data_IF_046634833618
#
_entry.id   IF_046634833618
#
_cell.length_a   1.000
_cell.length_b   1.000
_cell.length_c   1.000
_cell.angle_alpha   90.00
_cell.angle_beta   90.00
_cell.angle_gamma   90.00
#
_symmetry.space_group_name_H-M   'P 1'
#
loop_
_entity.id
_entity.type
_entity.pdbx_description
1 polymer ?
#
# COMPACT_ATOMS: atom_id res chain seq x y z
N UNK A 1 58.27 27.56 13.24
CA UNK A 1 57.49 27.86 14.29
C UNK A 1 56.49 28.60 13.07
N UNK A 2 55.39 28.18 12.08
CA UNK A 2 54.66 27.10 12.02
C UNK A 2 53.79 27.32 10.54
N UNK A 3 53.84 25.95 9.60
CA UNK A 3 52.86 25.98 8.79
C UNK A 3 51.58 25.86 9.25
N UNK A 4 51.10 26.64 8.86
CA UNK A 4 49.22 26.50 8.79
C UNK A 4 48.96 25.83 7.44
N UNK A 5 49.11 24.17 7.30
CA UNK A 5 48.09 23.87 5.75
C UNK A 5 46.73 24.11 6.30
N UNK A 6 46.07 24.56 5.40
CA UNK A 6 44.26 24.64 5.13
C UNK A 6 43.87 23.58 4.32
N UNK A 7 43.61 23.04 4.94
CA UNK A 7 42.33 21.74 4.71
C UNK A 7 41.45 22.03 3.93
N UNK A 8 41.27 22.37 2.30
CA UNK A 8 40.36 22.31 1.79
C UNK A 8 38.96 20.97 2.00
N UNK A 9 38.43 20.79 3.18
CA UNK A 9 37.09 20.03 2.77
C UNK A 9 36.53 19.98 1.72
N UNK A 10 36.94 19.40 0.57
CA UNK A 10 35.91 19.10 -0.74
C UNK A 10 34.67 18.54 -0.03
N UNK A 11 33.48 19.20 0.32
CA UNK A 11 32.22 18.49 0.98
C UNK A 11 31.93 18.29 -1.06
N UNK A 12 31.89 17.01 -1.38
CA UNK A 12 31.26 16.53 -2.30
C UNK A 12 29.31 16.35 -1.39
N UNK A 13 28.69 16.57 -2.25
CA UNK A 13 27.40 16.18 -2.17
C UNK A 13 27.27 14.82 -2.02
N UNK A 14 26.95 14.01 -1.08
CA UNK A 14 26.30 12.61 -0.96
C UNK A 14 24.86 12.94 -1.47
N UNK A 15 25.11 12.55 -3.08
CA UNK A 15 23.74 12.54 -3.19
C UNK A 15 23.37 11.05 -3.45
N UNK A 16 22.78 11.54 -2.10
CA UNK A 16 21.29 10.19 -1.66
C UNK A 16 20.39 9.73 -3.32
N UNK A 17 21.46 8.48 -3.64
CA UNK A 17 20.74 7.87 -4.61
C UNK A 17 19.40 7.90 -4.43
N UNK A 18 18.05 8.96 -4.74
CA UNK A 18 16.57 8.62 -5.06
C UNK A 18 16.27 7.27 -4.67
N UNK A 19 15.69 6.78 -4.04
CA UNK A 19 15.13 5.59 -3.36
C UNK A 19 14.02 5.38 -4.87
N UNK A 20 14.43 4.96 -6.14
CA UNK A 20 14.25 4.74 -7.49
C UNK A 20 13.00 3.31 -7.36
N UNK A 21 11.98 3.39 -7.34
CA UNK A 21 11.05 2.55 -7.67
C UNK A 21 11.09 2.05 -9.06
N UNK A 22 11.63 1.38 -9.38
CA UNK A 22 11.70 0.32 -10.83
C UNK A 22 10.62 -0.88 -11.11
N UNK A 23 10.11 -1.48 -10.31
CA UNK A 23 8.73 -2.28 -10.27
C UNK A 23 7.99 -2.33 -9.66
N UNK A 24 6.61 -2.51 -10.10
CA UNK A 24 5.67 -2.52 -9.69
C UNK A 24 5.17 -3.66 -9.66
N UNK A 25 4.66 -5.02 -8.99
CA UNK A 25 4.09 -6.24 -8.83
C UNK A 25 2.90 -5.67 -8.20
N UNK A 26 1.57 -6.26 -8.85
CA UNK A 26 0.26 -5.92 -7.83
C UNK A 26 -0.46 -7.20 -8.17
N UNK A 27 -0.86 -7.77 -6.48
CA UNK A 27 -1.78 -8.42 -6.72
C UNK A 27 -3.28 -7.88 -6.17
N UNK A 28 -4.36 -8.76 -6.64
CA UNK A 28 -5.54 -8.05 -6.34
C UNK A 28 -6.65 -8.38 -6.92
N UNK A 29 -7.98 -7.97 -7.01
CA UNK A 29 -9.25 -8.13 -7.47
C UNK A 29 -9.33 -7.83 -8.47
N UNK A 30 -10.64 -7.09 -8.91
CA UNK A 30 -11.40 -6.02 -10.05
C UNK A 30 -10.81 -4.69 -10.17
N UNK A 31 -10.51 -4.16 -9.15
CA UNK A 31 -9.78 -3.08 -9.54
C UNK A 31 -8.43 -3.12 -9.34
N UNK A 32 -7.79 -3.87 -9.86
CA UNK A 32 -6.27 -3.60 -10.17
C UNK A 32 -5.94 -4.50 -11.49
N UNK A 33 -7.06 -5.09 -11.77
CA UNK A 33 -7.29 -6.10 -13.11
C UNK A 33 -6.51 -5.23 -13.86
N UNK A 34 -5.51 -5.78 -14.36
CA UNK A 34 -5.72 -4.94 -16.26
C UNK A 34 -5.71 -5.78 -17.48
N UNK A 35 -6.47 -6.65 -17.10
CA UNK A 35 -7.04 -7.70 -18.31
C UNK A 35 -6.26 -8.84 -18.29
N UNK A 36 -5.64 -9.82 -17.18
CA UNK A 36 -5.76 -11.08 -17.20
C UNK A 36 -6.80 -11.50 -16.98
N UNK A 37 -8.15 -11.52 -16.19
CA UNK A 37 -9.18 -11.82 -16.85
C UNK A 37 -10.37 -11.02 -17.57
N UNK A 38 -10.50 -9.58 -17.27
CA UNK A 38 -11.13 -8.49 -17.87
C UNK A 38 -10.90 -7.35 -17.09
N UNK A 39 -10.83 -6.26 -17.86
CA UNK A 39 -10.29 -4.91 -17.19
C UNK A 39 -11.73 -4.02 -17.31
N UNK A 40 -12.73 -4.03 -16.09
CA UNK A 40 -13.97 -3.72 -15.28
C UNK A 40 -13.78 -2.20 -15.24
N UNK A 41 -13.59 -1.26 -16.45
CA UNK A 41 -12.80 0.20 -16.23
C UNK A 41 -13.22 0.91 -17.45
N UNK A 42 -13.10 2.09 -17.77
CA UNK A 42 -13.13 3.13 -19.06
C UNK A 42 -11.78 3.25 -19.83
N UNK A 43 -10.58 3.02 -18.65
CA UNK A 43 -9.40 3.63 -18.53
C UNK A 43 -8.41 2.39 -17.95
N UNK A 44 -7.34 2.92 -17.67
CA UNK A 44 -5.92 2.86 -17.03
C UNK A 44 -7.04 2.72 -15.82
N UNK A 45 -6.17 1.51 -15.33
CA UNK A 45 -6.69 1.37 -13.20
C UNK A 45 -5.67 1.77 -12.56
N UNK A 46 -5.68 1.88 -11.81
CA UNK A 46 -4.93 2.94 -10.73
C UNK A 46 -2.94 2.55 -10.73
N UNK A 47 -3.08 0.81 -10.72
CA UNK A 47 -1.61 0.34 -11.21
C UNK A 47 -0.94 1.02 -11.88
N UNK A 48 -1.64 1.31 -13.13
CA UNK A 48 -0.86 1.49 -14.48
C UNK A 48 -0.83 2.65 -14.46
N UNK A 49 -1.18 4.00 -14.30
CA UNK A 49 -1.00 5.36 -13.59
C UNK A 49 0.09 5.37 -12.48
N UNK A 50 0.18 4.92 -11.46
CA UNK A 50 0.96 4.60 -10.41
C UNK A 50 2.48 4.20 -11.40
N UNK A 51 2.68 3.34 -12.10
CA UNK A 51 3.78 2.87 -12.87
C UNK A 51 3.97 3.76 -13.96
N UNK A 52 3.74 4.59 -14.17
CA UNK A 52 3.62 5.40 -15.66
C UNK A 52 4.23 6.76 -14.75
N UNK A 53 3.72 6.97 -13.28
CA UNK A 53 3.84 7.92 -12.39
C UNK A 53 5.45 7.56 -11.54
N UNK A 54 5.73 6.89 -11.62
CA UNK A 54 7.08 6.33 -11.19
C UNK A 54 8.22 5.83 -11.88
N UNK A 55 7.66 6.03 -13.31
CA UNK A 55 8.52 5.41 -14.48
C UNK A 55 8.95 3.69 -14.02
N UNK A 56 8.26 3.13 -13.38
CA UNK A 56 8.55 1.69 -13.59
C UNK A 56 7.57 0.44 -13.86
N UNK A 57 8.52 -0.50 -14.27
CA UNK A 57 7.90 -1.75 -15.09
C UNK A 57 6.97 -2.53 -13.93
N UNK A 58 5.65 -2.45 -14.90
CA UNK A 58 4.33 -2.98 -14.43
C UNK A 58 4.28 -4.53 -14.23
N UNK A 59 3.80 -5.11 -13.25
CA UNK A 59 3.72 -6.91 -12.88
C UNK A 59 2.17 -6.84 -12.46
N UNK A 60 1.30 -7.00 -13.09
CA UNK A 60 0.00 -7.16 -12.39
C UNK A 60 -0.63 -8.27 -12.66
N UNK A 61 -0.69 -9.05 -11.77
CA UNK A 61 -1.17 -10.76 -11.33
C UNK A 61 -2.75 -10.97 -11.01
N UNK A 62 -3.47 -9.26 -10.80
CA UNK A 62 -4.72 -8.99 -10.48
C UNK A 62 -5.79 -9.87 -11.10
N UNK A 63 -6.75 -10.37 -10.69
CA UNK A 63 -7.41 -11.16 -11.48
C UNK A 63 -9.30 -10.38 -10.51
N UNK A 64 -9.84 -10.40 -11.73
CA UNK A 64 -11.62 -10.44 -10.90
C UNK A 64 -11.57 -11.33 -10.54
N UNK A 65 -13.02 -10.66 -9.27
CA UNK A 65 -13.66 -11.43 -8.17
C UNK A 65 -12.61 -12.23 -7.08
N UNK A 66 -11.18 -12.08 -7.21
CA UNK A 66 -10.13 -12.82 -6.55
C UNK A 66 -10.82 -12.77 -5.02
N UNK A 67 -10.47 -13.56 -3.98
CA UNK A 67 -10.67 -13.26 -2.47
C UNK A 67 -9.55 -13.99 -1.93
N UNK A 68 -9.14 -13.42 -1.05
CA UNK A 68 -7.29 -13.61 -0.22
C UNK A 68 -7.19 -15.01 -0.42
N UNK A 69 -7.76 -15.71 -0.07
CA UNK A 69 -7.81 -17.42 -0.21
C UNK A 69 -9.35 -17.81 -0.61
N UNK A 70 -9.13 -18.54 -1.85
CA UNK A 70 -10.57 -19.63 -2.37
C UNK A 70 -11.02 -20.56 -1.81
N UNK A 71 -9.83 -21.31 -1.26
CA UNK A 71 -10.41 -22.63 -0.12
C UNK A 71 -11.28 -22.15 0.75
N UNK A 72 -11.47 -20.93 1.21
CA UNK A 72 -12.53 -20.26 2.34
C UNK A 72 -13.64 -20.27 2.13
N UNK A 73 -14.09 -20.50 0.54
CA UNK A 73 -15.61 -20.78 -0.01
C UNK A 73 -15.91 -21.08 -1.00
N UNK A 74 -15.41 -22.62 -0.42
CA UNK A 74 -15.88 -23.92 -0.77
C UNK A 74 -17.37 -24.20 -0.95
N UNK A 75 -18.15 -23.83 0.05
CA UNK A 75 -19.32 -23.77 0.22
C UNK A 75 -20.67 -22.86 -0.55
N UNK A 76 -19.51 -21.85 -1.61
CA UNK A 76 -20.19 -21.20 -1.86
C UNK A 76 -20.27 -21.59 -3.42
N UNK A 77 -21.30 -21.65 -4.36
CA UNK A 77 -21.06 -22.01 -6.09
C UNK A 77 -20.18 -21.35 -6.33
N UNK A 78 -19.32 -21.93 -7.05
CA UNK A 78 -17.87 -21.87 -7.63
C UNK A 78 -18.45 -20.94 -9.26
N UNK A 79 -19.33 -20.19 -9.28
CA UNK A 79 -19.52 -19.25 -10.49
C UNK A 79 -18.39 -18.63 -11.07
N UNK A 80 -17.04 -18.74 -10.31
CA UNK A 80 -15.80 -18.12 -10.32
C UNK A 80 -14.93 -18.09 -9.51
N UNK A 81 -14.31 -19.06 -10.62
CA UNK A 81 -13.09 -19.83 -10.32
C UNK A 81 -11.60 -19.06 -10.45
N UNK A 82 -11.68 -17.95 -9.43
CA UNK A 82 -10.93 -16.68 -10.20
C UNK A 82 -9.60 -16.90 -9.22
N UNK A 83 -8.36 -16.63 -9.69
CA UNK A 83 -7.39 -17.02 -9.15
C UNK A 83 -7.20 -16.02 -7.62
N UNK A 84 -7.13 -16.73 -6.52
CA UNK A 84 -6.96 -15.68 -5.30
C UNK A 84 -5.63 -15.02 -5.24
N UNK A 85 -5.60 -14.66 -3.90
CA UNK A 85 -4.11 -13.43 -4.15
C UNK A 85 -2.87 -14.76 -3.76
N UNK A 86 -3.63 -16.07 -3.12
CA UNK A 86 -2.07 -17.06 -2.98
C UNK A 86 -2.20 -18.13 -4.39
N UNK A 87 -3.01 -18.04 -4.80
CA UNK A 87 -2.47 -18.32 -6.81
C UNK A 87 -1.77 -17.05 -7.31
N UNK A 88 -1.96 -15.68 -7.23
CA UNK A 88 -1.18 -15.12 -7.58
C UNK A 88 0.06 -14.58 -7.37
N UNK A 89 0.36 -15.22 -6.11
CA UNK A 89 1.75 -15.04 -5.40
C UNK A 89 2.35 -16.39 -5.99
N UNK A 90 1.52 -17.51 -6.43
CA UNK A 90 2.44 -18.48 -6.53
C UNK A 90 2.51 -18.48 -8.34
N UNK A 91 1.82 -17.70 -9.66
CA UNK A 91 2.13 -17.10 -10.48
C UNK A 91 3.07 -16.49 -10.64
N UNK A 92 3.28 -15.25 -9.49
CA UNK A 92 4.66 -14.50 -9.86
C UNK A 92 5.79 -15.25 -9.71
N UNK A 93 5.92 -16.50 -8.46
CA UNK A 93 6.89 -17.47 -8.31
C UNK A 93 7.40 -18.16 -9.79
N UNK A 94 6.23 -18.36 -10.33
CA UNK A 94 6.64 -19.10 -11.94
C UNK A 94 7.28 -18.15 -12.57
N UNK A 95 6.80 -17.12 -12.92
CA UNK A 95 7.66 -15.97 -13.92
C UNK A 95 8.93 -16.34 -13.50
N UNK A 96 9.61 -16.48 -12.49
CA UNK A 96 11.02 -16.73 -11.99
C UNK A 96 11.86 -14.97 -12.83
N UNK A 97 11.19 -14.24 -11.98
CA UNK A 97 11.64 -12.66 -12.13
C UNK A 97 12.67 -12.51 -11.05
N UNK A 98 13.74 -11.94 -11.19
CA UNK A 98 14.89 -11.69 -10.64
C UNK A 98 14.38 -9.98 -9.81
N UNK A 99 13.75 -9.77 -9.16
CA UNK A 99 13.79 -8.25 -9.35
C UNK A 99 14.49 -7.53 -8.30
N UNK A 100 15.16 -7.00 -7.94
CA UNK A 100 15.69 -6.38 -6.82
C UNK A 100 14.68 -5.62 -5.42
N UNK A 101 15.05 -6.69 -4.55
CA UNK A 101 13.70 -5.99 -3.64
C UNK A 101 13.77 -4.46 -2.93
N UNK A 102 15.04 -3.85 -2.80
CA UNK A 102 15.05 -2.28 -2.99
C UNK A 102 14.65 -1.78 -3.85
N UNK A 103 14.12 -2.23 -5.05
CA UNK A 103 13.81 -1.47 -6.37
C UNK A 103 12.12 -1.75 -6.98
N UNK A 104 12.01 -2.51 -5.71
CA UNK A 104 10.54 -3.30 -6.34
C UNK A 104 9.40 -2.72 -5.17
N UNK A 105 8.02 -2.67 -5.86
CA UNK A 105 7.41 -2.27 -4.39
C UNK A 105 5.58 -3.64 -4.78
N UNK A 106 5.56 -3.94 -3.96
CA UNK A 106 4.61 -4.83 -4.13
C UNK A 106 3.38 -4.43 -3.28
N UNK A 107 2.23 -4.28 -4.22
CA UNK A 107 1.05 -3.95 -4.17
C UNK A 107 -0.06 -4.85 -3.91
N UNK A 108 -1.12 -5.15 -2.73
CA UNK A 108 -2.37 -5.60 -2.92
C UNK A 108 -3.47 -5.20 -2.58
N UNK A 109 -4.36 -5.36 -3.56
CA UNK A 109 -5.73 -4.64 -2.85
C UNK A 109 -6.44 -5.90 -3.52
N UNK A 110 -7.76 -6.38 -2.13
CA UNK A 110 -8.24 -7.52 -1.78
C UNK A 110 -9.25 -7.02 -0.89
N UNK A 111 -10.53 -7.69 -0.93
CA UNK A 111 -11.18 -8.28 0.31
C UNK A 111 -12.98 -7.50 0.25
N UNK A 112 -12.89 -7.16 -1.13
CA UNK A 112 -14.61 -6.63 -1.37
C UNK A 112 -15.01 -7.72 -1.70
N UNK A 113 -14.55 -8.81 -2.82
CA UNK A 113 -15.08 -10.50 -3.09
C UNK A 113 -15.03 -11.11 -1.95
N UNK A 114 -13.86 -11.28 -1.20
CA UNK A 114 -14.24 -11.81 0.10
C UNK A 114 -15.28 -11.27 1.34
N UNK A 115 -15.43 -10.30 1.15
CA UNK A 115 -17.08 -9.46 1.91
C UNK A 115 -17.67 -9.96 1.35
N UNK A 116 -18.33 -10.14 0.08
CA UNK A 116 -19.02 -9.99 -0.96
C UNK A 116 -20.28 -11.75 -0.51
N UNK A 117 -18.32 -12.64 -0.83
CA UNK A 117 -18.33 -13.90 -0.29
C UNK A 117 -19.22 -14.65 0.78
N UNK A 118 -18.58 -13.86 1.77
CA UNK A 118 -18.48 -13.82 3.35
C UNK A 118 -19.75 -14.13 3.77
N UNK A 119 -21.09 -12.88 3.06
CA UNK A 119 -22.26 -12.97 3.15
C UNK A 119 -23.24 -14.21 2.63
N UNK A 120 -22.48 -14.70 1.18
CA UNK A 120 -23.23 -15.71 0.56
C UNK A 120 -23.16 -16.81 1.44
N UNK A 121 -22.04 -17.02 1.95
CA UNK A 121 -21.84 -18.52 2.72
C UNK A 121 -22.77 -18.07 4.19
N UNK A 122 -23.37 -17.12 4.36
CA UNK A 122 -24.25 -17.13 5.51
C UNK A 122 -25.87 -16.63 5.37
N UNK A 123 -26.71 -18.08 4.79
CA UNK A 123 -27.96 -18.42 4.02
C UNK A 123 -28.40 -17.83 5.48
N UNK A 124 -29.47 -16.79 4.84
CA UNK A 124 -30.42 -16.79 6.22
C UNK A 124 -29.54 -15.66 7.37
N UNK A 125 -28.63 -14.90 7.48
CA UNK A 125 -27.67 -13.59 8.41
C UNK A 125 -27.82 -12.65 7.82
N UNK A 126 -27.80 -11.55 8.24
CA UNK A 126 -27.71 -10.27 8.17
C UNK A 126 -26.86 -9.68 8.60
N UNK A 127 -26.24 -10.42 10.04
CA UNK A 127 -25.30 -9.97 10.89
C UNK A 127 -23.78 -10.09 10.14
N UNK A 128 -22.99 -9.08 10.39
CA UNK A 128 -21.86 -8.88 9.74
C UNK A 128 -20.97 -9.89 10.44
N UNK A 129 -20.31 -10.45 9.01
CA UNK A 129 -19.60 -11.86 8.91
C UNK A 129 -18.16 -11.90 9.54
N UNK A 130 -17.45 -12.91 10.28
CA UNK A 130 -16.35 -12.54 10.68
C UNK A 130 -15.16 -12.59 9.58
N UNK A 131 -14.33 -11.09 9.62
CA UNK A 131 -13.62 -10.80 8.59
C UNK A 131 -12.23 -11.00 9.16
N UNK A 132 -11.68 -11.73 10.38
CA UNK A 132 -10.38 -11.74 10.55
C UNK A 132 -9.91 -12.04 9.65
N UNK A 133 -10.20 -13.69 10.05
CA UNK A 133 -9.04 -14.71 8.76
C UNK A 133 -9.21 -14.52 7.39
N UNK A 134 -10.26 -13.11 6.64
CA UNK A 134 -9.75 -13.12 5.48
C UNK A 134 -7.97 -11.71 5.93
N UNK A 135 -8.43 -10.95 6.96
CA UNK A 135 -7.06 -10.22 6.88
C UNK A 135 -6.04 -10.97 7.50
N UNK A 136 -6.10 -12.08 8.30
CA UNK A 136 -5.16 -13.34 8.64
C UNK A 136 -4.42 -13.69 7.42
N UNK A 137 -5.23 -14.13 6.22
CA UNK A 137 -4.86 -14.15 4.90
C UNK A 137 -3.96 -13.51 4.42
N UNK A 138 -4.47 -11.73 4.52
CA UNK A 138 -3.53 -11.08 3.74
C UNK A 138 -2.11 -10.79 4.77
N UNK A 139 -1.80 -10.52 5.95
CA UNK A 139 -1.16 -10.67 6.42
C UNK A 139 0.17 -12.06 6.55
N UNK A 140 -0.74 -12.97 6.06
CA UNK A 140 0.42 -14.12 5.77
C UNK A 140 1.16 -14.25 4.45
N UNK A 141 0.69 -12.72 3.44
CA UNK A 141 1.14 -12.36 1.97
C UNK A 141 2.86 -11.64 2.62
N UNK A 142 2.93 -11.71 3.82
CA UNK A 142 4.37 -11.90 4.91
C UNK A 142 5.37 -12.89 4.09
N UNK A 143 4.44 -13.79 3.31
CA UNK A 143 5.50 -15.31 2.56
C UNK A 143 6.17 -14.44 1.42
N UNK A 144 5.72 -13.29 0.68
CA UNK A 144 6.79 -12.71 -0.09
C UNK A 144 7.27 -12.16 0.02
N UNK A 145 7.75 -11.65 1.50
CA UNK A 145 8.74 -10.66 2.04
C UNK A 145 9.71 -11.70 2.24
N UNK A 146 9.33 -13.13 2.86
CA UNK A 146 10.39 -14.67 2.87
C UNK A 146 11.02 -15.27 1.63
N UNK A 147 10.62 -15.16 0.63
CA UNK A 147 10.61 -15.85 -0.31
C UNK A 147 11.89 -14.49 -1.46
N UNK A 148 11.17 -13.43 -1.61
CA UNK A 148 11.85 -12.08 -2.51
C UNK A 148 12.50 -11.46 -1.33
N UNK A 149 12.83 -11.34 -0.36
CA UNK A 149 13.26 -10.35 0.48
C UNK A 149 12.73 -8.92 0.51
N UNK A 150 11.15 -8.89 -0.17
CA UNK A 150 10.59 -7.72 -0.17
C UNK A 150 9.99 -7.64 0.68
N UNK A 151 10.60 -5.56 1.12
CA UNK A 151 10.37 -5.28 2.06
C UNK A 151 8.79 -3.77 1.71
N UNK A 152 9.10 -3.51 0.97
CA UNK A 152 7.92 -2.34 0.67
C UNK A 152 6.62 -2.57 -0.26
N UNK A 153 5.63 -2.06 0.72
CA UNK A 153 4.27 -2.75 0.12
C UNK A 153 3.23 -1.82 0.27
N UNK A 154 2.58 -1.55 -0.75
CA UNK A 154 1.51 -0.94 -0.77
C UNK A 154 0.44 -1.98 -0.23
N UNK A 155 -0.56 -1.55 1.00
CA UNK A 155 -1.88 -2.51 1.22
C UNK A 155 -2.99 -1.36 1.02
N UNK A 156 -3.95 -1.74 0.04
CA UNK A 156 -4.78 -0.96 0.45
C UNK A 156 -6.20 -1.68 1.23
N UNK A 157 -6.63 -0.93 2.00
CA UNK A 157 -8.17 -1.00 2.45
C UNK A 157 -9.30 -1.45 1.53
N UNK A 158 -10.31 -1.45 1.20
CA UNK A 158 -11.75 -1.80 0.82
C UNK A 158 -12.31 -0.45 0.45
N UNK A 159 -12.77 -0.48 -0.72
CA UNK A 159 -13.87 0.89 -0.90
C UNK A 159 -14.90 1.11 -0.14
N UNK A 160 -15.34 2.19 -0.21
CA UNK A 160 -16.93 2.35 0.52
C UNK A 160 -17.83 1.56 0.11
N UNK A 161 -17.89 -0.03 0.37
CA UNK A 161 -19.37 -0.76 -0.15
C UNK A 161 -20.55 -0.46 -0.07
N UNK A 162 -21.26 0.97 0.72
CA UNK A 162 -22.32 0.96 0.70
C UNK A 162 -22.82 1.67 -0.35
N UNK A 163 -21.75 2.54 -0.63
CA UNK A 163 -22.12 3.42 -1.92
C UNK A 163 -21.85 3.14 -3.30
N UNK A 164 -21.67 1.47 -3.39
CA UNK A 164 -21.64 0.87 -4.65
C UNK A 164 -22.79 1.05 -5.18
N UNK A 165 -22.85 1.46 -6.62
CA UNK A 165 -24.60 1.14 -7.08
C UNK A 165 -25.14 -0.23 -7.16
N UNK A 166 -24.36 -1.19 -6.88
CA UNK A 166 -25.14 -2.65 -6.73
C UNK A 166 -25.75 -2.31 -5.24
N UNK A 167 -25.36 -1.98 -4.23
CA UNK A 167 -26.27 -2.12 -3.09
C UNK A 167 -26.17 -0.81 -2.81
N UNK A 168 -26.16 -0.11 -2.89
CA UNK A 168 -26.52 1.79 -2.44
C UNK A 168 -28.31 2.12 -2.32
N UNK A 169 -29.23 1.07 -3.19
CA UNK A 169 -30.37 1.15 -3.19
C UNK A 169 -31.03 0.17 -2.87
N UNK A 170 -30.20 -0.54 -2.13
CA UNK A 170 -30.85 -2.14 -1.72
C UNK A 170 -31.10 -1.69 -0.01
N UNK A 171 -31.51 -2.92 0.55
CA UNK A 171 -31.36 -2.93 1.84
C UNK A 171 -30.02 -3.37 2.71
N UNK A 172 -29.40 -4.28 1.66
CA UNK A 172 -27.92 -4.86 1.73
C UNK A 172 -26.85 -3.44 2.03
N UNK A 173 -27.05 -2.21 1.67
CA UNK A 173 -26.07 -1.04 1.92
C UNK A 173 -25.68 -0.65 3.41
N UNK A 174 -26.35 -0.92 3.95
CA UNK A 174 -25.74 -0.75 5.44
C UNK A 174 -24.88 -1.40 6.16
N UNK A 175 -25.75 -2.96 5.96
CA UNK A 175 -24.13 -4.53 6.52
C UNK A 175 -23.11 -4.16 5.16
N UNK A 176 -23.25 -3.83 4.12
CA UNK A 176 -22.08 -3.38 3.50
C UNK A 176 -20.91 -2.84 3.45
N UNK A 177 -21.75 -1.49 4.04
CA UNK A 177 -20.71 -0.67 4.52
C UNK A 177 -19.96 -0.88 5.90
N UNK A 178 -20.80 -1.42 7.11
CA UNK A 178 -20.31 -1.81 8.07
C UNK A 178 -19.50 -2.77 8.08
N UNK A 179 -19.20 -3.72 7.19
CA UNK A 179 -18.49 -4.92 6.98
C UNK A 179 -17.20 -4.73 6.21
N UNK A 180 -17.42 -3.67 5.07
CA UNK A 180 -16.50 -2.67 4.78
C UNK A 180 -15.72 -1.78 5.75
N UNK A 181 -16.19 -1.58 6.48
CA UNK A 181 -15.52 -0.61 8.06
C UNK A 181 -14.66 -1.21 9.36
N UNK A 182 -15.53 -2.82 9.51
CA UNK A 182 -15.35 -3.51 9.81
C UNK A 182 -13.84 -4.59 9.28
N UNK A 183 -13.73 -4.72 8.07
CA UNK A 183 -12.62 -5.15 7.05
C UNK A 183 -11.48 -3.96 7.70
N UNK A 184 -11.30 -2.65 7.22
CA UNK A 184 -10.22 -1.55 7.46
C UNK A 184 -9.66 -1.71 8.87
N UNK A 185 -10.53 -1.80 10.03
CA UNK A 185 -10.40 -1.78 11.08
C UNK A 185 -9.51 -2.88 11.58
N UNK A 186 -10.12 -3.90 10.77
CA UNK A 186 -9.09 -5.05 11.33
C UNK A 186 -7.82 -5.39 10.54
N UNK A 187 -7.95 -4.78 9.17
CA UNK A 187 -6.62 -4.30 7.95
C UNK A 187 -5.62 -3.16 8.96
N UNK A 188 -5.90 -2.57 9.39
CA UNK A 188 -5.18 -1.61 9.80
C UNK A 188 -4.55 -1.89 11.11
N UNK A 189 -5.00 -2.47 11.96
CA UNK A 189 -4.48 -3.18 13.02
C UNK A 189 -3.46 -4.53 12.78
N UNK A 190 -3.80 -5.17 11.56
CA UNK A 190 -2.55 -5.95 11.23
C UNK A 190 -1.42 -5.22 10.39
N UNK A 191 -1.49 -4.01 9.87
CA UNK A 191 -0.85 -3.67 8.96
C UNK A 191 0.21 -2.71 10.40
N UNK A 192 -0.39 -2.26 11.21
CA UNK A 192 0.19 -1.69 12.57
C UNK A 192 1.30 -2.79 13.43
N UNK A 193 0.27 -3.86 13.36
CA UNK A 193 1.13 -5.00 14.31
C UNK A 193 2.42 -5.43 13.55
N UNK A 194 2.05 -5.18 12.07
CA UNK A 194 3.44 -6.17 10.69
C UNK A 194 4.73 -5.08 10.85
N UNK A 195 4.23 -3.48 11.15
CA UNK A 195 5.28 -2.29 11.36
C UNK A 195 6.14 -2.60 11.98
N UNK A 196 5.28 -2.73 13.79
CA UNK A 196 5.89 -2.72 14.23
C UNK A 196 6.94 -3.75 14.95
N UNK A 197 6.84 -5.37 14.44
CA UNK A 197 7.77 -6.28 14.78
C UNK A 197 8.65 -6.24 14.03
N UNK A 198 8.60 -5.85 12.73
CA UNK A 198 9.31 -6.03 11.21
C UNK A 198 10.08 -4.89 10.87
N UNK A 199 11.17 -4.49 11.79
CA UNK A 199 11.75 -2.99 11.17
C UNK A 199 12.60 -3.11 9.63
N UNK A 200 12.63 -4.03 9.09
CA UNK A 200 13.10 -4.09 7.81
C UNK A 200 11.64 -3.81 6.82
N UNK A 201 10.53 -3.88 7.53
CA UNK A 201 9.59 -3.96 6.73
C UNK A 201 8.99 -2.39 6.51
N UNK A 202 8.73 -1.39 5.56
CA UNK A 202 8.17 -0.70 5.39
C UNK A 202 6.75 -0.90 4.51
N UNK A 203 5.15 -1.13 5.11
CA UNK A 203 4.27 -1.02 4.69
C UNK A 203 3.62 0.07 4.87
N UNK A 204 2.99 0.77 3.77
CA UNK A 204 2.32 2.04 3.27
C UNK A 204 0.40 1.22 3.28
N UNK A 205 -0.73 1.67 4.19
CA UNK A 205 -1.61 1.56 4.29
C UNK A 205 -2.02 2.51 3.47
N UNK A 206 -3.18 2.37 1.93
CA UNK A 206 -3.52 2.67 1.54
C UNK A 206 -5.00 2.73 1.87
N UNK A 207 -5.90 3.83 2.60
CA UNK A 207 -6.86 4.22 3.23
C UNK A 207 -7.35 4.66 1.84
N UNK A 208 -7.78 3.88 0.57
CA UNK A 208 -8.99 4.37 -0.25
C UNK A 208 -10.04 4.29 -0.32
N UNK A 209 -10.42 3.96 1.31
CA UNK A 209 -12.14 4.03 1.73
C UNK A 209 -12.70 5.53 1.87
N UNK A 210 -11.53 6.12 2.75
CA UNK A 210 -11.69 7.72 3.24
C UNK A 210 -11.41 8.56 1.99
N UNK A 211 -10.53 8.44 1.05
CA UNK A 211 -10.58 8.96 0.16
C UNK A 211 -11.19 8.96 -0.73
N UNK A 212 -12.09 7.94 -1.66
CA UNK A 212 -13.61 8.05 -2.03
C UNK A 212 -14.86 8.18 -1.35
N UNK A 213 -14.79 8.09 -0.05
CA UNK A 213 -15.60 8.46 1.02
C UNK A 213 -15.80 10.11 0.99
N UNK A 214 -14.81 10.91 0.97
CA UNK A 214 -14.46 12.31 0.88
C UNK A 214 -14.93 12.32 -0.41
N UNK A 215 -14.68 11.88 -1.54
CA UNK A 215 -14.94 12.08 -2.68
C UNK A 215 -16.34 12.36 -3.20
N UNK A 216 -16.96 10.98 -2.57
CA UNK A 216 -18.35 10.72 -2.90
C UNK A 216 -18.99 11.92 -2.31
N UNK A 217 -18.29 12.25 -0.93
CA UNK A 217 -19.12 13.56 -0.46
C UNK A 217 -19.10 14.83 -1.35
N UNK A 218 -18.29 15.26 -1.41
CA UNK A 218 -17.97 16.57 -2.08
C UNK A 218 -17.14 16.17 -3.42
N UNK A 219 -18.10 15.80 -4.39
CA UNK A 219 -17.90 15.40 -6.27
C UNK A 219 -16.70 15.93 -6.65
N UNK A 220 -17.54 17.64 -6.96
CA UNK A 220 -17.11 18.94 -7.14
C UNK A 220 -15.29 19.11 -6.99
N UNK A 221 -15.15 18.96 -5.71
CA UNK A 221 -13.78 19.54 -4.82
C UNK A 221 -12.96 18.80 -5.27
N UNK A 222 -13.07 17.09 -6.21
CA UNK A 222 -12.19 16.86 -6.93
C UNK A 222 -12.79 16.55 -8.07
N UNK A 223 -13.07 17.68 -8.60
CA UNK A 223 -13.35 17.85 -10.56
C UNK A 223 -14.45 16.25 -10.69
N UNK A 224 -15.08 15.69 -9.79
CA UNK A 224 -16.21 14.68 -10.30
C UNK A 224 -17.04 15.44 -10.77
N UNK A 225 -18.37 15.19 -11.35
CA UNK A 225 -19.95 15.55 -11.61
C UNK A 225 -20.97 14.59 -10.70
N UNK A 226 -20.43 13.30 -10.64
CA UNK A 226 -21.24 11.91 -10.49
C UNK A 226 -20.60 11.22 -9.87
N UNK A 227 -20.94 10.80 -8.60
CA UNK A 227 -20.31 10.01 -7.55
C UNK A 227 -21.46 8.96 -6.90
N UNK A 228 -22.72 9.14 -7.39
CA UNK A 228 -23.67 8.06 -6.57
C UNK A 228 -23.89 6.99 -7.90
N UNK A 229 -24.13 7.51 -9.55
CA UNK A 229 -24.66 6.83 -10.24
C UNK A 229 -23.54 6.40 -11.45
N UNK A 230 -23.90 4.68 -11.41
CA UNK A 230 -23.18 3.89 -12.16
C UNK A 230 -23.43 4.64 -13.93
N UNK A 231 -22.20 4.69 -14.66
CA UNK A 231 -21.99 5.59 -15.97
C UNK A 231 -22.94 4.93 -16.71
N UNK A 232 -22.62 3.67 -17.22
CA UNK A 232 -23.06 2.53 -17.86
C UNK A 232 -24.57 2.52 -17.91
N UNK A 233 -25.05 2.36 -16.83
CA UNK A 233 -27.06 2.72 -15.77
C UNK A 233 -27.00 3.68 -16.57
N UNK A 234 -26.43 5.11 -16.73
CA UNK A 234 -27.41 6.57 -17.23
C UNK A 234 -27.00 6.31 -18.69
N UNK A 235 -26.06 6.04 -19.50
CA UNK A 235 -26.20 5.85 -21.02
C UNK A 235 -26.83 5.31 -21.63
N UNK A 236 -28.15 4.94 -21.52
CA UNK A 236 -29.17 3.76 -21.40
C UNK A 236 -29.42 3.12 -23.70
N UNK A 237 -28.40 4.27 -24.76
CA UNK A 237 -28.74 4.19 -25.91
C UNK A 237 -27.24 4.50 -26.77
N UNK A 238 -26.93 5.61 -25.76
CA UNK A 238 -25.73 6.81 -26.19
C UNK A 238 -24.28 6.97 -25.32
N UNK A 239 -23.67 6.27 -25.02
CA UNK A 239 -22.38 6.12 -24.30
C UNK A 239 -21.48 7.13 -25.41
N UNK A 240 -21.67 8.14 -25.20
CA UNK A 240 -20.94 9.14 -26.16
C UNK A 240 -19.49 9.15 -25.36
N UNK A 241 -18.85 8.68 -24.63
CA UNK A 241 -17.79 8.31 -23.56
C UNK A 241 -17.44 10.39 -23.05
N UNK A 242 -18.42 11.05 -23.14
CA UNK A 242 -18.34 12.27 -22.85
C UNK A 242 -18.64 12.33 -21.11
N UNK A 243 -17.17 13.07 -20.32
CA UNK A 243 -17.50 13.26 -19.47
C UNK A 243 -17.39 11.84 -18.24
N UNK A 244 -16.99 10.57 -19.03
CA UNK A 244 -16.88 9.10 -18.31
C UNK A 244 -15.96 9.43 -17.09
N UNK A 245 -14.57 9.92 -17.60
CA UNK A 245 -14.02 9.90 -15.88
C UNK A 245 -14.44 11.43 -15.26
N UNK A 246 -15.65 11.83 -15.01
CA UNK A 246 -16.09 12.63 -14.23
C UNK A 246 -17.32 12.16 -13.26
N UNK A 247 -17.46 10.74 -14.13
CA UNK A 247 -18.21 9.75 -12.93
C UNK A 247 -17.20 8.91 -11.87
N UNK A 248 -17.73 8.36 -10.90
CA UNK A 248 -17.07 7.91 -9.79
C UNK A 248 -17.03 6.25 -10.37
N UNK A 249 -18.53 5.91 -10.88
CA UNK A 249 -18.76 4.47 -10.96
C UNK A 249 -18.67 4.06 -12.65
N UNK A 250 -18.20 3.34 -13.23
CA UNK A 250 -17.90 2.65 -14.44
C UNK A 250 -19.61 2.10 -14.39
N UNK A 251 -19.77 0.93 -13.79
CA UNK A 251 -20.53 0.03 -13.70
C UNK A 251 -21.60 -0.09 -12.32
N UNK A 252 -21.99 -1.10 -12.03
CA UNK A 252 -22.92 -1.01 -10.73
C UNK A 252 -21.39 -1.33 -9.23
N UNK A 253 -20.66 -1.60 -9.61
CA UNK A 253 -19.22 -1.95 -8.85
C UNK A 253 -17.81 -1.50 -8.80
N UNK A 254 -17.42 -1.12 -10.01
CA UNK A 254 -16.42 -1.15 -10.55
C UNK A 254 -16.05 0.46 -11.06
N UNK A 255 -15.00 0.98 -10.58
CA UNK A 255 -14.37 2.47 -11.04
C UNK A 255 -14.30 3.09 -11.90
N UNK A 256 -14.36 4.73 -12.70
CA UNK A 256 -13.63 4.56 -13.76
C UNK A 256 -12.50 4.76 -13.78
N UNK A 257 -12.05 5.22 -14.99
CA UNK A 257 -10.38 5.54 -15.02
C UNK A 257 -10.00 6.13 -14.59
N UNK A 258 -11.02 7.80 -14.65
CA UNK A 258 -11.03 8.94 -13.14
C UNK A 258 -10.75 9.19 -11.88
N UNK A 259 -11.65 8.22 -11.75
CA UNK A 259 -11.54 7.73 -10.05
C UNK A 259 -10.29 6.95 -9.69
N UNK A 260 -9.73 5.69 -10.78
CA UNK A 260 -8.50 5.07 -10.69
C UNK A 260 -6.97 6.31 -10.50
N UNK A 261 -7.36 7.33 -11.47
CA UNK A 261 -6.12 8.18 -11.36
C UNK A 261 -6.05 8.58 -10.46
N UNK A 262 -7.31 9.33 -10.32
CA UNK A 262 -7.30 10.07 -8.55
C UNK A 262 -6.66 9.13 -7.69
N UNK A 263 -7.26 8.09 -7.87
CA UNK A 263 -6.30 7.16 -6.20
C UNK A 263 -4.40 7.00 -6.17
N UNK A 264 -4.30 6.75 -8.09
CA UNK A 264 -2.46 7.18 -8.07
C UNK A 264 -2.33 7.98 -7.64
N UNK A 265 -2.54 9.09 -8.62
CA UNK A 265 -2.29 10.65 -7.81
C UNK A 265 -2.23 10.91 -6.45
N UNK A 266 -3.15 10.41 -5.73
CA UNK A 266 -2.97 10.59 -4.24
C UNK A 266 -1.97 10.11 -4.25
N UNK A 267 -1.46 8.37 -4.34
CA UNK A 267 -0.62 7.83 -4.06
C UNK A 267 0.96 8.52 -4.24
N UNK A 268 1.16 8.30 -5.96
CA UNK A 268 2.27 9.84 -6.08
C UNK A 268 2.13 11.09 -5.56
N UNK A 269 1.29 11.64 -5.07
CA UNK A 269 1.48 12.83 -4.25
C UNK A 269 2.29 13.12 -2.62
N UNK A 270 1.37 11.47 -1.82
CA UNK A 270 2.03 11.66 -0.84
C UNK A 270 3.69 11.33 -1.01
N UNK A 271 4.14 10.91 -1.96
CA UNK A 271 5.67 10.40 -1.91
C UNK A 271 5.62 9.02 -1.55
N UNK A 272 4.72 7.86 -1.28
CA UNK A 272 4.88 6.97 -0.87
C UNK A 272 6.46 6.19 -1.62
N UNK A 273 7.21 5.91 -1.31
CA UNK A 273 8.37 4.91 -1.50
C UNK A 273 9.06 5.95 -2.67
N UNK A 274 8.45 6.57 -3.32
CA UNK A 274 9.36 7.46 -4.70
C UNK A 274 8.82 8.99 -3.96
N UNK A 275 9.73 10.18 -4.88
CA UNK A 275 9.55 11.38 -5.06
C UNK A 275 8.07 11.75 -5.36
N UNK A 276 7.53 13.05 -3.95
CA UNK A 276 6.55 13.28 -4.55
C UNK A 276 6.15 14.03 -6.05
N UNK A 277 4.85 12.97 -6.60
CA UNK A 277 4.96 14.01 -8.06
C UNK A 277 3.26 13.93 -8.26
N UNK A 278 3.01 14.10 -9.43
CA UNK A 278 1.36 13.61 -10.08
C UNK A 278 1.80 13.34 -11.44
N UNK A 279 0.94 12.45 -12.42
CA UNK A 279 0.78 12.35 -13.50
C UNK A 279 -1.07 12.81 -14.28
N UNK A 280 -0.64 13.40 -14.95
CA UNK A 280 -2.22 13.68 -16.22
C UNK A 280 -2.04 12.35 -16.93
N UNK A 281 -3.89 12.06 -16.81
CA UNK A 281 -4.13 10.91 -17.75
C UNK A 281 -4.02 10.82 -19.17
N UNK A 282 -3.38 11.61 -19.79
CA UNK A 282 -3.18 11.66 -21.13
C UNK A 282 -1.77 10.68 -21.34
N UNK A 283 -1.15 11.43 -20.54
CA UNK A 283 0.57 10.94 -20.08
C UNK A 283 0.51 9.40 -19.98
N UNK A 284 -0.57 9.17 -19.01
CA UNK A 284 -0.76 7.59 -19.09
C UNK A 284 -1.25 6.59 -19.87
N UNK A 285 -1.77 7.68 -20.54
CA UNK A 285 -2.40 7.02 -21.73
C UNK A 285 -1.44 6.92 -23.45
N UNK A 286 -0.76 7.59 -23.82
CA UNK A 286 0.10 7.42 -24.24
C UNK A 286 1.35 7.30 -24.12
N UNK A 287 2.03 7.09 -22.66
CA UNK A 287 2.91 5.89 -22.24
C UNK A 287 2.44 4.70 -22.42
N UNK A 288 1.21 4.35 -21.75
CA UNK A 288 0.53 2.57 -22.07
C UNK A 288 0.63 2.35 -23.73
N UNK A 289 0.12 3.25 -24.59
CA UNK A 289 -0.21 2.60 -25.76
C UNK A 289 1.17 2.79 -26.87
N UNK A 290 2.51 3.19 -26.21
CA UNK A 290 3.75 2.28 -26.95
C UNK A 290 4.05 1.20 -27.20
N UNK A 291 4.62 0.66 -28.10
CA UNK A 291 4.76 -0.86 -28.73
C UNK A 291 5.91 -1.29 -27.49
N UNK A 292 5.45 -2.59 -26.79
CA UNK A 292 6.32 -2.74 -25.57
C UNK A 292 6.87 -2.16 -24.43
N UNK A 293 5.54 -1.28 -24.30
CA UNK A 293 5.82 -0.29 -23.01
C UNK A 293 5.63 -0.87 -21.89
N UNK A 294 6.69 -0.56 -20.79
CA UNK A 294 7.30 -1.15 -19.83
C UNK A 294 6.52 -1.18 -18.75
N UNK A 295 4.95 -0.20 -18.59
CA UNK A 295 4.04 0.15 -17.77
C UNK A 295 2.98 -0.62 -18.09
N UNK A 296 2.82 -1.19 -19.11
CA UNK A 296 1.72 -2.10 -19.91
C UNK A 296 2.35 -3.56 -19.43
N UNK A 297 1.35 -4.17 -17.95
CA UNK A 297 2.10 -5.73 -17.73
C UNK A 297 1.71 -6.73 -18.92
N UNK A 298 2.31 -8.05 -18.96
CA UNK A 298 2.25 -9.18 -19.76
C UNK A 298 0.91 -9.65 -18.86
N UNK A 299 -0.19 -10.11 -19.73
CA UNK A 299 -1.16 -10.94 -19.41
C UNK A 299 -1.19 -12.37 -18.99
N UNK A 300 -1.09 -12.09 -17.53
CA UNK A 300 -0.34 -13.68 -16.82
C UNK A 300 -1.66 -14.72 -17.37
N UNK A 301 -1.50 -15.97 -17.35
CA UNK A 301 -2.82 -17.03 -16.85
C UNK A 301 -1.91 -18.15 -15.95
N UNK A 302 -3.15 -18.07 -15.22
CA UNK A 302 -3.12 -18.71 -13.85
C UNK A 302 -3.28 -20.40 -14.26
N UNK A 303 -1.99 -20.89 -13.74
CA UNK A 303 -1.97 -22.26 -13.97
C UNK A 303 -2.63 -23.01 -12.20
N UNK A 304 -3.12 -24.24 -12.42
CA UNK A 304 -3.74 -24.75 -10.99
C UNK A 304 -2.79 -24.11 -10.12
N UNK A 305 -3.40 -24.12 -8.80
CA UNK A 305 -2.20 -23.82 -7.41
C UNK A 305 -1.87 -25.43 -6.84
N UNK A 306 -0.70 -25.26 -7.11
CA UNK A 306 0.43 -26.24 -6.54
C UNK A 306 0.48 -26.38 -5.26
N UNK A 307 -0.04 -25.04 -4.21
CA UNK A 307 0.60 -24.89 -2.77
C UNK A 307 2.25 -24.96 -2.75
N UNK A 308 2.73 -24.71 -3.56
CA UNK A 308 4.53 -24.73 -3.48
C UNK A 308 4.51 -23.53 -2.34
N UNK A 309 4.13 -22.13 -2.70
CA UNK A 309 4.55 -21.27 -2.09
C UNK A 309 4.37 -21.31 -0.15
N UNK A 310 3.27 -21.61 -0.17
CA UNK A 310 2.92 -22.81 1.13
C UNK A 310 3.90 -23.17 1.49
N UNK A 311 4.29 -24.20 1.57
CA UNK A 311 5.54 -25.13 1.59
C UNK A 311 6.62 -24.71 2.18
N UNK A 312 7.23 -23.83 0.84
CA UNK A 312 8.61 -22.73 0.92
C UNK A 312 8.52 -21.85 2.12
N UNK A 313 7.48 -21.23 2.71
CA UNK A 313 7.39 -20.58 3.72
C UNK A 313 7.64 -21.42 4.76
N UNK A 314 6.72 -22.22 4.62
CA UNK A 314 7.12 -23.05 5.87
C UNK A 314 8.29 -23.93 6.11
N UNK A 315 9.15 -24.21 5.12
CA UNK A 315 10.15 -24.86 5.03
C UNK A 315 11.19 -23.69 5.55
N UNK A 316 11.44 -22.44 5.15
CA UNK A 316 11.90 -21.14 5.53
C UNK A 316 11.92 -21.10 7.37
N UNK A 317 10.56 -21.42 7.51
CA UNK A 317 10.06 -21.16 8.91
C UNK A 317 11.27 -22.15 9.69
N UNK A 318 11.15 -23.17 9.44
CA UNK A 318 11.90 -24.50 9.96
C UNK A 318 13.45 -24.19 9.89
N UNK A 319 13.92 -24.16 8.98
CA UNK A 319 15.15 -23.77 8.95
C UNK A 319 15.36 -22.39 9.54
N UNK A 320 14.98 -21.45 10.00
CA UNK A 320 14.95 -20.07 10.63
C UNK A 320 15.15 -20.97 12.41
N UNK A 321 13.87 -21.73 12.55
CA UNK A 321 14.10 -21.88 14.19
C UNK A 321 15.37 -23.21 14.30
N UNK A 322 15.69 -24.12 13.29
CA UNK A 322 16.69 -24.81 13.47
C UNK A 322 18.47 -23.73 13.23
N UNK A 323 18.48 -23.23 12.79
CA UNK A 323 19.69 -22.24 12.70
C UNK A 323 19.85 -21.16 14.08
N UNK A 324 18.73 -21.21 14.79
CA UNK A 324 18.71 -20.66 16.39
C UNK A 324 19.07 -21.43 17.16
N UNK A 325 20.19 -22.41 16.97
CA UNK A 325 20.94 -22.57 17.93
C UNK A 325 21.32 -21.82 18.59
N UNK A 326 21.63 -21.93 20.30
CA UNK A 326 22.24 -21.04 21.80
C UNK A 326 23.25 -20.87 21.13
N UNK A 327 24.04 -19.41 21.65
CA UNK A 327 25.36 -19.64 21.60
C UNK A 327 26.03 -19.84 22.39
N UNK A 328 27.18 -21.02 22.03
CA UNK A 328 27.49 -21.47 23.01
C UNK A 328 27.96 -20.77 24.02
N UNK A 329 28.21 -21.16 25.00
CA UNK A 329 28.43 -21.09 26.92
C UNK A 329 29.73 -20.28 26.50
N UNK A 330 30.45 -19.18 26.22
CA UNK A 330 31.95 -19.16 26.42
C UNK A 330 31.94 -18.64 27.66
N UNK A 331 32.70 -19.26 28.47
CA UNK A 331 33.27 -18.57 29.34
C UNK A 331 34.11 -17.78 29.52
N UNK A 332 33.59 -16.75 30.11
CA UNK A 332 34.92 -15.60 30.41
C UNK A 332 36.01 -15.56 30.91
N UNK A 333 37.01 -15.92 30.23
CA UNK A 333 38.42 -15.83 30.58
C UNK A 333 38.55 -14.51 30.65
N UNK A 334 39.33 -13.67 31.22
CA UNK A 334 40.02 -12.23 31.68
C UNK A 334 40.44 -11.79 31.26
N UNK A 335 40.34 -10.75 29.69
CA UNK A 335 41.22 -9.97 29.49
C UNK A 335 40.87 -8.63 29.16
N UNK A 336 41.26 -7.84 29.78
CA UNK A 336 41.38 -6.39 30.05
C UNK A 336 41.20 -5.99 29.47
N UNK A 337 40.03 -4.91 28.93
CA UNK A 337 39.43 -4.17 28.19
C UNK A 337 40.08 -2.42 28.71
N UNK A 338 40.84 -1.75 27.85
CA UNK A 338 41.85 -0.02 28.13
C UNK A 338 40.24 0.65 28.13
N UNK A 339 40.63 1.94 28.89
CA UNK A 339 39.18 2.39 29.53
C UNK A 339 39.57 3.85 28.38
N UNK A 340 39.89 3.50 27.49
CA UNK A 340 39.79 5.24 26.54
C UNK A 340 38.22 5.54 25.64
N UNK A 341 37.21 4.67 25.25
CA UNK A 341 36.37 4.59 24.37
C UNK A 341 35.10 5.59 25.09
N UNK A 342 34.44 5.61 26.47
CA UNK A 342 33.87 5.89 26.81
C UNK A 342 33.30 7.34 26.92
N UNK A 343 34.38 8.00 27.70
CA UNK A 343 34.77 9.25 27.87
C UNK A 343 34.28 10.39 26.74
N UNK A 344 34.48 9.80 25.78
CA UNK A 344 34.28 10.83 24.19
C UNK A 344 32.78 11.00 23.80
N UNK A 345 32.09 9.78 24.45
CA UNK A 345 30.68 9.95 24.07
C UNK A 345 29.97 10.87 24.97
N UNK A 346 30.13 10.51 26.24
CA UNK A 346 29.47 11.16 27.56
C UNK A 346 29.76 12.88 27.47
N UNK A 347 31.34 13.18 27.10
CA UNK A 347 31.68 14.59 27.00
C UNK A 347 30.59 15.19 25.81
N UNK A 348 30.48 14.65 24.27
CA UNK A 348 29.68 15.24 23.47
C UNK A 348 28.62 15.25 24.04
N UNK A 349 27.70 13.90 24.27
CA UNK A 349 26.22 14.14 24.66
C UNK A 349 26.33 15.15 25.71
N UNK A 350 26.73 15.54 26.56
CA UNK A 350 26.71 16.54 27.44
C UNK A 350 26.60 17.69 26.90
N UNK A 351 27.24 18.03 26.30
CA UNK A 351 27.56 19.69 25.43
C UNK A 351 26.68 19.91 24.69
N UNK A 352 26.07 18.81 23.92
CA UNK A 352 24.88 19.21 23.08
C UNK A 352 23.32 19.07 24.13
N UNK A 353 23.17 18.86 25.39
CA UNK A 353 22.02 18.86 25.90
C UNK A 353 22.60 20.31 26.46
N UNK A 354 23.42 20.70 27.03
CA UNK A 354 23.62 22.15 27.73
C UNK A 354 23.59 23.42 26.49
N UNK A 355 23.67 22.62 25.38
CA UNK A 355 23.47 23.94 24.21
C UNK A 355 21.71 24.13 24.15
N UNK A 356 21.19 23.00 24.30
CA UNK A 356 19.84 22.87 23.69
C UNK A 356 18.79 23.43 25.06
N UNK A 357 19.64 23.28 26.42
CA UNK A 357 18.97 23.77 27.24
C UNK A 357 19.65 25.20 27.54
N UNK A 358 20.52 25.71 27.13
CA UNK A 358 20.69 26.75 26.81
C UNK A 358 19.86 28.05 26.11
N UNK A 359 19.71 27.30 24.84
CA UNK A 359 18.90 27.41 23.71
C UNK A 359 17.69 28.24 24.25
N UNK A 360 16.64 26.76 24.75
CA UNK A 360 15.49 27.11 25.05
C UNK A 360 15.05 28.02 26.36
N UNK A 361 16.04 28.07 27.41
CA UNK A 361 15.90 29.02 28.61
C UNK A 361 16.27 30.48 28.14
N UNK A 362 17.22 30.99 26.76
CA UNK A 362 17.18 32.06 26.07
C UNK A 362 16.41 32.28 25.36
N UNK A 363 15.54 31.60 24.66
CA UNK A 363 14.02 32.38 24.19
C UNK A 363 13.10 32.16 25.19
N UNK A 364 12.80 31.64 25.90
CA UNK A 364 11.54 31.82 27.26
C UNK A 364 11.99 33.18 27.84
N UNK A 365 13.33 33.59 27.71
CA UNK A 365 13.56 34.91 27.90
C UNK A 365 13.09 35.95 26.95
N UNK A 366 13.11 35.67 25.91
CA UNK A 366 12.82 36.32 24.55
C UNK A 366 11.59 36.46 24.27
N UNK A 367 10.45 35.24 24.12
CA UNK A 367 9.55 35.47 23.79
C UNK A 367 8.47 35.19 25.09
N UNK A 368 8.64 35.21 26.56
CA UNK A 368 7.74 34.66 27.83
C UNK A 368 7.15 33.40 27.35
N UNK A 369 7.51 32.84 26.45
CA UNK A 369 6.68 31.24 26.02
C UNK A 369 8.12 30.14 26.15
N UNK A 370 7.85 28.99 26.21
CA UNK A 370 8.47 27.84 25.65
C UNK A 370 8.15 27.68 24.04
N UNK A 371 9.61 27.58 23.48
CA UNK A 371 9.35 27.30 22.00
C UNK A 371 8.92 25.71 21.77
N UNK A 372 7.86 25.87 21.14
CA UNK A 372 7.27 24.86 20.31
C UNK A 372 7.32 24.38 19.07
N UNK A 373 8.08 23.65 18.67
CA UNK A 373 8.55 23.28 17.56
C UNK A 373 7.15 23.00 16.19
N UNK A 374 6.03 22.67 17.06
CA UNK A 374 5.16 22.23 16.07
C UNK A 374 3.78 23.49 16.27
N UNK A 375 4.16 24.52 16.38
CA UNK A 375 3.28 25.24 15.99
C UNK A 375 2.49 26.32 14.66
N UNK A 376 3.63 26.23 13.65
CA UNK A 376 3.06 26.33 12.75
C UNK A 376 2.81 25.78 11.68
N UNK A 377 1.88 24.76 11.42
CA UNK A 377 1.28 23.78 10.61
C UNK A 377 -0.28 24.32 10.60
N UNK A 378 -0.47 25.23 10.63
CA UNK A 378 -2.25 25.28 10.98
C UNK A 378 -3.09 25.41 9.48
N UNK A 379 -3.63 24.28 9.47
CA UNK A 379 -5.32 24.46 8.96
C UNK A 379 -5.69 25.33 7.37
N UNK A 380 -4.70 24.65 6.35
CA UNK A 380 -5.14 25.42 4.85
C UNK A 380 -5.08 24.19 3.60
N UNK A 381 -4.71 22.97 4.30
CA UNK A 381 -4.32 21.51 3.21
C UNK A 381 -4.69 20.71 3.97
N UNK A 382 -5.51 20.34 4.95
CA UNK A 382 -6.07 19.12 5.80
C UNK A 382 -6.91 18.24 4.55
N UNK A 383 -7.84 18.79 3.67
CA UNK A 383 -9.09 18.21 2.86
C UNK A 383 -8.65 17.90 1.08
N UNK A 384 -7.26 17.53 0.96
CA UNK A 384 -6.89 17.12 -0.43
C UNK A 384 -5.98 16.25 -0.27
N UNK A 385 -5.21 15.46 0.35
CA UNK A 385 -4.23 15.06 0.48
C UNK A 385 -4.12 14.12 1.28
N UNK A 386 -4.27 12.80 1.10
CA UNK A 386 -4.34 11.32 1.64
C UNK A 386 -2.78 11.05 2.43
N UNK A 387 -3.37 11.18 3.43
CA UNK A 387 -1.82 10.45 4.14
C UNK A 387 -1.79 8.87 4.41
N UNK A 388 -1.36 8.33 3.98
CA UNK A 388 -1.13 6.55 4.05
C UNK A 388 -0.49 6.75 5.61
N UNK A 389 -1.38 5.61 6.22
CA UNK A 389 -0.51 5.41 7.87
C UNK A 389 0.71 5.12 7.02
N UNK A 390 2.08 5.71 7.44
CA UNK A 390 2.81 5.53 7.10
C UNK A 390 3.65 5.00 8.60
N UNK A 391 4.62 4.12 8.21
CA UNK A 391 5.31 2.99 9.43
C UNK A 391 6.22 4.18 10.36
N UNK A 392 6.41 5.71 10.04
CA UNK A 392 7.07 6.43 10.78
C UNK A 392 6.00 7.24 11.61
N UNK A 393 4.64 6.91 11.28
CA UNK A 393 3.68 8.54 11.77
C UNK A 393 3.21 6.95 13.60
N UNK A 394 4.28 7.63 14.27
CA UNK A 394 4.20 6.79 15.51
C UNK A 394 2.82 7.55 16.07
N UNK A 395 1.75 5.76 15.87
CA UNK A 395 0.53 6.37 17.09
C UNK A 395 1.42 6.23 18.73
N UNK A 396 1.35 7.52 19.29
CA UNK A 396 0.86 7.09 20.53
C UNK A 396 -0.32 7.37 20.88
N UNK A 397 -1.03 6.61 21.21
CA UNK A 397 -2.16 6.31 22.04
C UNK A 397 -2.27 5.08 22.83
#
# INVERSE_FOLDING_TARGET
>A
MRFLSVVALLQLPLVLAADTVKNLVVFGDSNADVGNFQRWTNGPVWSEDLAVGWNATLHSFAYTGATCDRARFSSVMRYDDSPSIKDQVEMYYHQSLNHDPAETVYAILVGASDIHKSFLQRVNSTSIPDLKPVVECIGQQRNIRKMYGANRFLVFNVLPMEHMPFYKDSSLAASRGEAAKEFNRLLAKEVTKMNKYHHALALDLIDVHSLLSDLMANPTDFGFKDASSAYLGQCRERCDGRDVDKYVWWDRTHLTGGAHHMIANSILLAGSFAPSTSIDAQKTIDALALPNSPHRSPIYKSPPNTGIMDRLAAEAEQSSKKGATEPPEQTLDDETVEPNNIANYVVIGGFVCAVLVYWTRRQKKITGRWPNPFQHISSRLRSTTFTPVRSTDNVMA
#
